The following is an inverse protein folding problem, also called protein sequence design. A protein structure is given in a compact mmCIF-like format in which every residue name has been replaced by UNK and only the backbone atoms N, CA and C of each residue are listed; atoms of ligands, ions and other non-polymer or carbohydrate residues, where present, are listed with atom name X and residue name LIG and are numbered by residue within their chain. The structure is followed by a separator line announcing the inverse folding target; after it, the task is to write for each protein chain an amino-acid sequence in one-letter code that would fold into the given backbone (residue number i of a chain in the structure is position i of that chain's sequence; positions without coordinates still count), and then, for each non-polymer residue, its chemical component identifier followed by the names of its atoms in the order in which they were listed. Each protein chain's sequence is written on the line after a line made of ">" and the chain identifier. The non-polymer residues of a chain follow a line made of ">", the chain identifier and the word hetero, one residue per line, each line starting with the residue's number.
data_IF_681088617310
#
_entry.id   IF_681088617310
#
_cell.length_a   1.000
_cell.length_b   1.000
_cell.length_c   1.000
_cell.angle_alpha   90.00
_cell.angle_beta   90.00
_cell.angle_gamma   90.00
#
_symmetry.space_group_name_H-M   'P 1'
#
loop_
_entity.id
_entity.type
_entity.pdbx_description
1 polymer ?
#
# COMPACT_ATOMS: atom_id res chain seq x y z
N UNK A 1 27.03 -8.65 -4.67
CA UNK A 1 27.28 -8.48 -4.21
C UNK A 1 27.26 -8.60 -4.47
N UNK A 2 27.28 -8.61 -4.46
CA UNK A 2 27.30 -8.63 -4.44
C UNK A 2 27.43 -8.54 -4.23
N UNK A 3 27.85 -8.80 -4.86
CA UNK A 3 27.50 -9.63 -4.06
C UNK A 3 27.42 -9.22 -4.16
N UNK A 4 27.69 -9.55 -4.70
CA UNK A 4 27.15 -10.02 -4.26
C UNK A 4 26.79 -10.07 -4.59
N UNK A 5 26.93 -10.44 -4.42
CA UNK A 5 26.49 -10.39 -4.11
C UNK A 5 26.17 -11.36 -4.20
N UNK A 6 26.65 -11.21 -4.63
CA UNK A 6 26.39 -11.59 -4.24
C UNK A 6 25.75 -12.74 -4.47
N UNK A 7 25.75 -12.62 -4.55
CA UNK A 7 25.22 -13.90 -4.50
C UNK A 7 24.88 -13.91 -3.97
N UNK A 8 24.65 -14.41 -4.06
CA UNK A 8 24.41 -14.51 -4.31
C UNK A 8 23.78 -15.12 -3.82
N UNK A 9 23.27 -15.54 -4.43
CA UNK A 9 22.32 -15.88 -4.40
C UNK A 9 21.82 -15.62 -4.70
N UNK A 10 21.38 -15.41 -5.18
CA UNK A 10 20.66 -14.76 -5.19
C UNK A 10 19.49 -14.88 -5.21
N UNK A 11 18.91 -14.98 -4.99
CA UNK A 11 17.29 -14.95 -5.18
C UNK A 11 16.87 -13.21 -5.14
N UNK A 12 15.87 -13.06 -5.64
CA UNK A 12 15.69 -11.17 -5.57
C UNK A 12 14.73 -11.15 -4.32
N UNK A 13 15.68 -12.04 -3.00
CA UNK A 13 14.15 -11.58 -1.96
C UNK A 13 14.59 -9.90 -1.50
N UNK A 14 13.47 -9.46 -1.20
CA UNK A 14 13.33 -7.96 -1.30
C UNK A 14 14.45 -7.54 -0.14
N UNK A 15 16.14 -7.22 -0.42
CA UNK A 15 16.97 -6.68 0.41
C UNK A 15 16.28 -5.41 1.34
N UNK A 16 16.50 -5.25 2.26
CA UNK A 16 16.46 -3.73 3.31
C UNK A 16 16.15 -2.74 2.84
N UNK A 17 17.40 -2.64 1.85
CA UNK A 17 17.59 -1.26 0.75
C UNK A 17 16.40 -1.30 0.07
N UNK A 18 15.74 -1.59 -0.55
CA UNK A 18 14.71 -2.17 -1.77
C UNK A 18 13.31 -1.75 -0.79
N UNK A 19 12.70 -2.55 0.06
CA UNK A 19 12.44 -1.77 0.78
C UNK A 19 12.49 -0.44 1.60
N UNK A 20 12.88 0.04 2.28
CA UNK A 20 13.25 1.10 2.01
C UNK A 20 12.60 2.17 1.54
N UNK A 21 13.30 2.02 0.07
CA UNK A 21 13.13 2.54 -1.17
C UNK A 21 11.71 2.82 -1.59
N UNK A 22 10.75 1.93 -1.58
CA UNK A 22 9.66 1.48 -1.96
C UNK A 22 8.53 2.61 -0.84
N UNK A 23 9.11 2.47 0.20
CA UNK A 23 8.43 2.66 1.69
C UNK A 23 8.63 4.19 1.74
N UNK A 24 9.92 4.90 1.02
CA UNK A 24 10.23 6.43 0.21
C UNK A 24 9.53 6.58 -0.59
N UNK A 25 9.25 6.05 -1.97
CA UNK A 25 8.57 6.22 -2.87
C UNK A 25 7.02 6.20 -2.43
N UNK A 26 6.46 5.28 -1.64
CA UNK A 26 5.22 5.77 -0.79
C UNK A 26 4.61 6.98 -0.22
N UNK A 27 5.79 7.14 0.93
CA UNK A 27 5.81 8.13 1.90
C UNK A 27 5.88 9.49 0.62
N UNK A 28 6.57 9.63 -0.29
CA UNK A 28 6.86 11.10 -1.04
C UNK A 28 5.26 11.11 -1.74
N UNK A 29 4.19 10.65 -1.92
CA UNK A 29 3.31 10.48 -3.00
C UNK A 29 2.57 11.60 -2.35
N UNK A 30 2.24 12.63 -2.91
CA UNK A 30 1.64 13.96 -1.94
C UNK A 30 -0.08 13.59 -1.94
N UNK A 31 -0.22 13.57 -0.71
CA UNK A 31 -2.25 13.24 -0.26
C UNK A 31 -2.68 14.58 -0.80
N UNK A 32 -2.13 15.83 -0.94
CA UNK A 32 -2.82 16.87 -1.21
C UNK A 32 -3.46 16.99 -2.51
N UNK A 33 -2.13 16.51 -2.75
CA UNK A 33 -2.58 16.18 -4.66
C UNK A 33 -3.95 15.42 -4.72
N UNK A 34 -4.10 14.11 -4.40
CA UNK A 34 -5.35 13.51 -4.28
C UNK A 34 -6.19 14.48 -3.96
N UNK A 35 -6.63 15.33 -2.84
CA UNK A 35 -7.45 15.51 -2.35
C UNK A 35 -9.11 15.72 -3.15
N UNK A 36 -8.64 16.67 -4.02
CA UNK A 36 -9.92 16.98 -5.50
C UNK A 36 -9.96 15.44 -6.06
N UNK A 37 -9.61 14.31 -6.12
CA UNK A 37 -9.11 13.14 -6.69
C UNK A 37 -10.57 12.00 -6.44
N UNK A 38 -11.18 11.45 -7.12
CA UNK A 38 -11.76 10.01 -6.68
C UNK A 38 -10.40 9.23 -6.31
N UNK A 39 -11.16 7.76 -6.17
CA UNK A 39 -10.41 6.66 -5.89
C UNK A 39 -10.14 6.18 -7.46
N UNK A 40 -10.63 6.32 -8.12
CA UNK A 40 -10.11 5.58 -9.18
C UNK A 40 -9.24 6.58 -10.05
N UNK A 41 -9.28 7.83 -9.39
CA UNK A 41 -8.13 8.45 -10.33
C UNK A 41 -7.18 8.47 -9.64
N UNK A 42 -6.80 8.35 -8.40
CA UNK A 42 -5.91 7.69 -7.69
C UNK A 42 -5.08 6.49 -8.31
N UNK A 43 -6.10 5.18 -8.25
CA UNK A 43 -5.97 4.39 -8.85
C UNK A 43 -4.54 3.81 -9.96
N UNK A 44 -5.46 5.14 -11.17
CA UNK A 44 -4.85 4.93 -12.30
C UNK A 44 -3.22 5.61 -11.93
N UNK A 45 -3.07 6.65 -11.06
CA UNK A 45 -1.40 6.83 -10.69
C UNK A 45 -1.06 6.39 -10.37
N UNK A 46 -1.44 5.63 -9.40
CA UNK A 46 -0.19 4.67 -8.25
C UNK A 46 -0.20 2.86 -8.97
N UNK A 47 -1.12 2.42 -9.48
CA UNK A 47 -1.13 1.37 -9.90
C UNK A 47 -0.23 0.63 -11.17
N UNK A 48 0.25 1.33 -11.81
CA UNK A 48 1.71 0.93 -12.49
C UNK A 48 2.47 0.55 -11.77
N UNK A 49 3.10 1.78 -10.59
CA UNK A 49 3.94 1.51 -10.18
C UNK A 49 3.92 0.49 -9.40
N UNK A 50 2.73 0.25 -8.40
CA UNK A 50 2.08 -0.59 -7.26
C UNK A 50 2.54 -2.45 -8.51
N UNK A 51 1.90 -2.17 -9.58
CA UNK A 51 1.92 -3.58 -9.97
C UNK A 51 3.44 -4.11 -10.75
N UNK A 52 4.35 -2.79 -10.64
CA UNK A 52 5.74 -3.09 -11.16
C UNK A 52 6.13 -3.76 -9.98
N UNK A 53 6.06 -2.78 -8.86
CA UNK A 53 6.52 -3.60 -7.82
C UNK A 53 6.17 -5.63 -7.36
N UNK A 54 5.17 -5.73 -7.64
CA UNK A 54 4.43 -7.00 -6.95
C UNK A 54 4.82 -7.97 -8.07
N UNK A 55 5.49 -7.31 -9.83
CA UNK A 55 5.68 -8.43 -10.53
C UNK A 55 7.27 -8.84 -10.39
N UNK A 56 8.02 -7.72 -9.84
CA UNK A 56 9.58 -7.38 -9.72
C UNK A 56 9.79 -8.29 -8.34
N UNK A 57 9.07 -7.89 -7.08
CA UNK A 57 9.58 -8.72 -5.86
C UNK A 57 8.43 -9.59 -5.03
N UNK A 58 7.58 -9.55 -5.90
CA UNK A 58 6.49 -10.45 -5.46
C UNK A 58 6.31 -11.75 -5.37
N UNK A 59 7.04 -12.26 -6.12
CA UNK A 59 7.42 -13.87 -6.50
C UNK A 59 7.80 -13.99 -5.20
N UNK A 60 9.18 -13.37 -5.16
CA UNK A 60 9.93 -14.13 -4.03
C UNK A 60 10.14 -13.72 -2.73
N UNK A 61 9.69 -12.42 -2.02
CA UNK A 61 9.08 -12.31 -0.64
C UNK A 61 7.48 -11.43 -1.11
N UNK A 62 6.30 -12.41 -1.28
CA UNK A 62 5.37 -11.75 -1.01
C UNK A 62 4.82 -10.88 0.26
N UNK A 63 5.42 -11.37 1.63
CA UNK A 63 4.87 -11.31 2.92
C UNK A 63 5.61 -9.59 3.01
N UNK A 64 6.61 -9.72 2.85
CA UNK A 64 7.77 -8.57 3.49
C UNK A 64 6.86 -7.29 2.54
N UNK A 65 6.67 -7.58 0.99
CA UNK A 65 6.21 -6.84 0.07
C UNK A 65 4.72 -6.09 0.47
N UNK A 66 3.72 -7.22 1.32
CA UNK A 66 2.39 -6.77 1.42
C UNK A 66 2.68 -5.93 2.73
N UNK A 67 3.50 -6.03 3.70
CA UNK A 67 4.05 -5.37 4.80
C UNK A 67 4.42 -4.13 4.31
N UNK A 68 4.79 -3.69 3.39
CA UNK A 68 5.34 -2.51 3.15
C UNK A 68 3.93 -2.28 2.18
N UNK A 69 3.16 -2.52 1.31
CA UNK A 69 2.19 -1.63 0.43
C UNK A 69 0.77 -1.63 1.28
N UNK A 70 1.34 -1.90 2.88
CA UNK A 70 0.47 -1.74 3.99
C UNK A 70 0.43 0.06 3.81
N UNK A 71 1.43 0.47 3.73
CA UNK A 71 1.57 2.06 3.42
C UNK A 71 0.70 2.74 3.00
N UNK A 72 0.48 2.05 1.56
CA UNK A 72 -0.49 2.15 0.32
C UNK A 72 -1.49 3.01 1.27
N UNK A 73 -2.43 1.88 1.92
CA UNK A 73 -3.76 2.36 3.09
C UNK A 73 -3.34 3.03 3.27
N UNK A 74 -2.27 3.31 4.45
CA UNK A 74 -2.20 4.30 5.06
C UNK A 74 -2.34 5.57 4.37
N UNK A 75 -1.84 6.18 3.05
CA UNK A 75 -1.98 7.24 2.26
C UNK A 75 -3.24 7.27 2.33
N UNK A 76 -3.89 6.13 1.32
CA UNK A 76 -5.45 6.36 1.33
C UNK A 76 -6.14 6.55 2.52
N UNK A 77 -5.94 5.85 3.61
CA UNK A 77 -6.65 6.13 4.78
C UNK A 77 -6.78 8.26 5.29
N UNK A 78 -5.34 8.61 5.09
CA UNK A 78 -4.95 9.86 4.99
C UNK A 78 -5.63 10.47 4.07
N UNK A 79 -5.59 10.44 2.76
CA UNK A 79 -6.54 11.30 1.94
C UNK A 79 -7.95 10.96 2.38
N UNK A 80 -8.67 10.52 2.72
CA UNK A 80 -10.13 10.23 2.95
C UNK A 80 -10.03 11.43 4.42
N UNK A 81 -9.41 11.25 4.89
CA UNK A 81 -9.70 11.78 6.54
C UNK A 81 -9.81 13.34 5.75
N UNK A 82 -8.67 13.63 4.55
CA UNK A 82 -8.27 15.11 4.08
C UNK A 82 -9.10 15.30 3.49
N UNK A 83 -10.34 14.43 2.43
CA UNK A 83 -11.21 15.05 1.71
C UNK A 83 -12.65 14.81 2.48
N UNK A 84 -13.03 14.48 3.26
CA UNK A 84 -14.11 13.96 3.97
C UNK A 84 -14.29 14.78 5.07
N UNK A 85 -14.70 15.73 5.45
CA UNK A 85 -15.03 16.59 6.83
C UNK A 85 -15.27 15.70 7.95
N UNK A 86 -16.41 14.82 7.85
CA UNK A 86 -16.78 13.94 8.67
C UNK A 86 -15.78 12.52 8.95
N UNK A 87 -14.56 12.54 8.55
CA UNK A 87 -13.56 11.49 8.79
C UNK A 87 -12.79 12.13 9.33
N UNK A 88 -12.42 13.29 9.29
CA UNK A 88 -11.08 14.35 9.61
C UNK A 88 -10.96 13.31 11.13
N UNK A 89 -11.11 13.22 12.12
CA UNK A 89 -10.76 12.63 13.60
C UNK A 89 -11.00 10.92 13.60
N UNK A 90 -11.60 10.60 12.72
CA UNK A 90 -12.09 9.29 12.70
C UNK A 90 -11.13 8.47 11.50
N UNK A 91 -9.98 7.83 12.31
CA UNK A 91 -9.45 7.04 11.02
C UNK A 91 -9.70 5.51 11.26
N UNK A 92 -10.33 5.32 12.62
CA UNK A 92 -11.19 3.91 12.31
C UNK A 92 -12.54 3.68 11.53
N UNK A 93 -12.73 4.86 11.26
CA UNK A 93 -14.16 4.82 10.52
C UNK A 93 -13.53 4.49 9.22
N UNK A 94 -12.53 5.59 8.81
CA UNK A 94 -11.93 5.77 7.16
C UNK A 94 -11.57 4.14 7.32
N UNK A 95 -10.90 3.93 7.53
CA UNK A 95 -10.46 2.53 7.36
C UNK A 95 -11.53 1.42 7.19
N UNK A 96 -12.64 1.40 7.84
CA UNK A 96 -13.98 1.05 7.51
C UNK A 96 -14.75 0.82 5.96
N UNK A 97 -14.12 2.27 6.38
CA UNK A 97 -14.77 3.00 4.57
C UNK A 97 -14.04 1.87 3.37
N UNK A 98 -12.51 2.69 3.89
CA UNK A 98 -11.91 1.48 2.55
C UNK A 98 -11.92 0.36 3.05
N UNK A 99 -12.38 -0.28 3.27
CA UNK A 99 -12.13 -1.63 3.35
C UNK A 99 -13.53 -2.17 2.87
N UNK A 100 -14.67 -1.62 3.00
CA UNK A 100 -15.81 -1.81 2.61
C UNK A 100 -15.80 -1.64 0.78
N UNK A 101 -15.04 -0.26 0.33
CA UNK A 101 -15.17 -0.33 -0.89
C UNK A 101 -13.99 -1.85 -1.47
N UNK A 102 -12.99 -1.87 -0.86
CA UNK A 102 -12.22 -2.80 -1.41
C UNK A 102 -13.00 -4.28 -1.80
N UNK A 103 -13.73 -4.50 -0.62
CA UNK A 103 -14.50 -5.67 -0.63
C UNK A 103 -15.79 -5.50 -2.10
N UNK A 104 -16.55 -4.43 -2.31
CA UNK A 104 -17.11 -4.36 -3.72
C UNK A 104 -16.22 -4.00 -4.58
N UNK A 105 -14.94 -3.48 -4.30
CA UNK A 105 -14.24 -2.82 -5.88
C UNK A 105 -12.64 -3.74 -5.39
N UNK A 106 -12.81 -5.26 -5.23
CA UNK A 106 -11.25 -5.62 -5.28
C UNK A 106 -10.29 -5.48 -6.05
N UNK A 107 -10.50 -5.04 -7.28
CA UNK A 107 -9.72 -5.19 -8.68
C UNK A 107 -9.19 -3.12 -8.48
N UNK A 108 -9.83 -2.64 -8.07
CA UNK A 108 -9.47 -0.87 -7.75
C UNK A 108 -8.35 -0.74 -7.92
N UNK A 109 -8.00 -0.94 -6.80
CA UNK A 109 -5.75 -0.89 -6.57
C UNK A 109 -5.23 -2.53 -6.88
N UNK A 110 -4.36 -2.26 -7.42
CA UNK A 110 -3.17 -3.25 -7.52
C UNK A 110 -2.84 -4.25 -5.95
N UNK A 111 -2.62 -3.38 -4.94
CA UNK A 111 -2.28 -4.08 -3.97
C UNK A 111 -3.26 -4.76 -3.57
N UNK A 112 -4.93 -4.09 -3.64
CA UNK A 112 -6.42 -4.40 -3.24
C UNK A 112 -6.13 -6.07 -3.86
N UNK A 113 -5.87 -5.85 -5.35
CA UNK A 113 -6.44 -7.54 -5.83
C UNK A 113 -5.26 -8.32 -5.51
N UNK A 114 -4.18 -7.88 -5.14
CA UNK A 114 -3.14 -8.25 -4.79
C UNK A 114 -3.03 -9.62 -3.28
N UNK A 115 -4.07 -8.75 -2.42
CA UNK A 115 -4.69 -9.13 -0.72
C UNK A 115 -4.10 -7.79 -0.15
N UNK A 116 -3.64 -7.14 -0.08
CA UNK A 116 -3.47 -6.16 0.84
C UNK A 116 -4.33 -5.35 0.96
N UNK A 117 -5.23 -5.20 1.46
CA UNK A 117 -6.59 -4.32 1.69
C UNK A 117 -6.73 -3.59 3.05
N UNK A 118 -7.23 -2.53 3.76
CA UNK A 118 -7.17 -2.28 4.77
C UNK A 118 -8.37 -2.52 5.48
N UNK A 119 -8.14 -2.96 6.47
CA UNK A 119 -8.66 -3.76 7.26
C UNK A 119 -8.16 -3.14 8.76
N UNK A 120 -9.45 -2.64 10.10
CA UNK A 120 -8.93 -2.17 10.69
C UNK A 120 -9.29 -3.18 12.39
N UNK A 121 -9.83 -4.17 11.94
CA UNK A 121 -9.68 -5.28 12.87
C UNK A 121 -8.81 -6.52 12.92
N UNK A 122 -7.91 -6.50 11.70
CA UNK A 122 -6.90 -6.86 11.74
C UNK A 122 -5.87 -6.37 13.10
N UNK A 123 -5.80 -4.84 12.46
CA UNK A 123 -4.84 -4.06 13.36
C UNK A 123 -5.15 -4.10 14.51
N UNK A 124 -6.58 -4.20 15.13
CA UNK A 124 -6.96 -4.35 16.75
C UNK A 124 -6.45 -5.91 17.28
N UNK A 125 -6.63 -6.65 15.71
CA UNK A 125 -5.92 -8.15 16.83
C UNK A 125 -4.54 -8.46 17.09
N UNK A 126 -3.85 -7.24 16.06
CA UNK A 126 -2.37 -7.42 16.35
C UNK A 126 -1.71 -6.35 17.74
N UNK A 127 -2.65 -5.57 18.06
CA UNK A 127 -2.48 -4.58 19.59
C UNK A 127 -2.72 -5.32 20.73
N UNK A 128 -3.29 -6.61 20.79
CA UNK A 128 -3.59 -7.72 21.66
C UNK A 128 -2.26 -7.95 21.65
#
# INVERSE_FOLDING_TARGET
>A
DANGEVFLNFSPAISKKARTKIWEAIQNWNSNHWVPMELEDIAKEINPVIQGWINYYGQHNPRILKEVLQHVNDRLVRWGRRKFKGLRKRKTATVHRLGDIALQKPNLFAHWAWGVKPTASERNRKRK
#
